data_IF_049915554443
#
_entry.id   IF_049915554443
#
_cell.length_a   1.000
_cell.length_b   1.000
_cell.length_c   1.000
_cell.angle_alpha   90.00
_cell.angle_beta   90.00
_cell.angle_gamma   90.00
#
_symmetry.space_group_name_H-M   'P 1'
#
loop_
_entity.id
_entity.type
_entity.pdbx_description
1 polymer ?
#
# COMPACT_ATOMS: atom_id res chain seq x y z
N UNK A 1 1.42 -28.37 35.13
CA UNK A 1 0.46 -28.50 33.85
C UNK A 1 0.92 -27.46 32.78
N UNK A 2 1.09 -27.50 31.63
CA UNK A 2 1.42 -26.62 31.09
C UNK A 2 0.44 -25.57 31.07
N UNK A 3 0.36 -24.20 30.83
CA UNK A 3 0.21 -22.88 30.93
C UNK A 3 -1.46 -23.29 29.97
N UNK A 4 -2.51 -23.45 30.32
CA UNK A 4 -3.93 -23.94 29.38
C UNK A 4 -3.83 -22.88 28.06
N UNK A 5 -3.61 -21.60 29.09
CA UNK A 5 -4.08 -20.86 27.75
C UNK A 5 -3.43 -20.86 26.21
N UNK A 6 -2.25 -21.26 26.44
CA UNK A 6 -1.69 -22.03 25.08
C UNK A 6 -2.48 -22.62 24.13
N UNK A 7 -3.79 -23.27 24.69
CA UNK A 7 -4.25 -23.94 23.65
C UNK A 7 -5.41 -23.60 23.18
N UNK A 8 -5.90 -22.05 23.42
CA UNK A 8 -6.53 -21.21 22.63
C UNK A 8 -5.83 -20.24 21.90
N UNK A 9 -4.75 -20.26 22.02
CA UNK A 9 -3.74 -19.36 20.86
C UNK A 9 -4.07 -19.68 19.76
N UNK A 10 -4.63 -18.69 18.78
CA UNK A 10 -4.80 -18.84 17.25
C UNK A 10 -3.51 -19.08 16.28
N UNK A 11 -2.82 -20.43 16.39
CA UNK A 11 -1.63 -20.77 15.51
C UNK A 11 -1.99 -20.11 13.93
N UNK A 12 -3.08 -19.78 13.97
CA UNK A 12 -3.15 -19.08 12.11
C UNK A 12 -2.65 -17.90 12.41
N UNK A 13 -2.63 -16.99 13.43
CA UNK A 13 -2.66 -15.47 14.12
C UNK A 13 -0.61 -15.44 13.38
N UNK A 14 -0.06 -16.39 13.51
CA UNK A 14 1.23 -16.09 13.56
C UNK A 14 2.38 -15.27 12.90
N UNK A 15 2.67 -14.16 12.63
CA UNK A 15 3.58 -13.24 11.92
C UNK A 15 4.11 -14.19 10.90
N UNK A 16 5.25 -14.90 11.81
CA UNK A 16 5.54 -15.88 10.49
C UNK A 16 5.12 -16.84 9.36
N UNK A 17 3.77 -16.69 9.55
CA UNK A 17 3.10 -17.25 8.35
C UNK A 17 2.97 -15.99 6.86
N UNK A 18 3.34 -16.41 6.40
CA UNK A 18 3.75 -15.52 5.13
C UNK A 18 2.42 -15.67 4.64
N UNK A 19 2.38 -14.43 3.20
CA UNK A 19 0.68 -14.86 2.42
C UNK A 19 0.95 -16.05 2.01
N UNK A 20 1.73 -16.23 1.35
CA UNK A 20 1.79 -17.67 0.12
C UNK A 20 1.67 -18.73 1.26
N UNK A 21 2.16 -18.66 2.60
CA UNK A 21 1.97 -19.93 3.20
C UNK A 21 0.74 -20.05 3.84
N UNK A 22 0.01 -19.23 4.07
CA UNK A 22 -1.58 -18.79 4.33
C UNK A 22 -2.27 -19.47 3.12
N UNK A 23 -2.11 -18.96 1.85
CA UNK A 23 -2.66 -19.35 0.94
C UNK A 23 -2.91 -20.27 0.32
N UNK A 24 -1.62 -21.27 0.66
CA UNK A 24 -1.25 -22.62 0.30
C UNK A 24 -1.69 -23.60 1.62
N UNK A 25 -1.63 -23.06 2.58
CA UNK A 25 -2.47 -23.92 3.93
C UNK A 25 -3.83 -23.97 3.71
N UNK A 26 -4.78 -22.89 3.24
CA UNK A 26 -5.87 -22.66 3.08
C UNK A 26 -6.86 -23.35 2.06
N UNK A 27 -5.62 -23.65 0.79
CA UNK A 27 -6.60 -24.67 -0.02
C UNK A 27 -5.86 -25.80 0.39
N UNK A 28 -4.91 -26.42 0.38
CA UNK A 28 -5.01 -27.70 1.48
C UNK A 28 -5.95 -28.05 2.13
N UNK A 29 -6.30 -27.36 2.96
CA UNK A 29 -7.01 -27.34 3.79
C UNK A 29 -8.68 -27.20 3.52
N UNK A 30 -9.32 -26.32 2.58
CA UNK A 30 -10.32 -26.40 1.65
C UNK A 30 -10.63 -28.10 1.26
N UNK A 31 -9.66 -28.06 0.36
CA UNK A 31 -9.48 -29.52 -0.33
C UNK A 31 -9.88 -30.52 0.23
N UNK A 32 -9.37 -31.02 1.21
CA UNK A 32 -9.07 -31.38 2.51
C UNK A 32 -10.68 -31.22 3.57
N UNK A 33 -10.97 -30.65 3.93
CA UNK A 33 -12.44 -29.99 4.20
C UNK A 33 -13.89 -30.47 3.36
N UNK A 34 -13.77 -30.64 2.29
CA UNK A 34 -14.72 -30.91 0.78
C UNK A 34 -14.58 -32.12 0.85
N UNK A 35 -13.48 -32.73 0.86
CA UNK A 35 -13.77 -34.18 1.27
C UNK A 35 -13.98 -35.60 2.17
N UNK A 36 -14.13 -34.08 3.44
CA UNK A 36 -14.53 -35.05 4.87
C UNK A 36 -16.41 -34.52 4.78
N UNK A 37 -16.52 -33.52 4.27
CA UNK A 37 -18.15 -32.96 3.83
C UNK A 37 -18.56 -34.34 3.34
N UNK A 38 -18.18 -34.47 2.32
CA UNK A 38 -18.87 -35.48 0.97
C UNK A 38 -18.89 -36.58 1.99
N UNK A 39 -17.72 -37.21 2.80
CA UNK A 39 -17.64 -38.53 3.71
C UNK A 39 -18.88 -38.30 4.88
N UNK A 40 -18.54 -37.24 5.57
CA UNK A 40 -20.09 -37.13 6.74
C UNK A 40 -21.24 -36.32 6.48
N UNK A 41 -21.53 -36.89 4.67
CA UNK A 41 -22.97 -36.43 5.09
C UNK A 41 -23.57 -34.90 4.70
N UNK A 42 -22.19 -33.63 4.53
CA UNK A 42 -22.69 -32.27 4.50
C UNK A 42 -22.45 -31.75 5.86
N UNK A 43 -21.77 -32.32 7.46
CA UNK A 43 -21.59 -32.21 8.53
C UNK A 43 -20.64 -31.00 8.49
N UNK A 44 -19.63 -30.48 7.08
CA UNK A 44 -18.69 -29.27 7.36
C UNK A 44 -19.17 -28.20 6.45
N UNK A 45 -20.09 -28.32 5.78
CA UNK A 45 -20.51 -27.67 4.65
C UNK A 45 -20.24 -26.18 5.15
N UNK A 46 -21.21 -25.57 6.19
CA UNK A 46 -21.00 -24.54 6.93
C UNK A 46 -19.59 -24.24 6.94
N UNK A 47 -18.43 -24.52 7.06
CA UNK A 47 -17.17 -24.30 7.64
C UNK A 47 -16.42 -24.09 6.41
N UNK A 48 -16.84 -24.65 5.18
CA UNK A 48 -16.35 -24.96 4.19
C UNK A 48 -17.07 -23.76 3.31
N UNK A 49 -18.16 -23.26 3.47
CA UNK A 49 -18.43 -22.12 3.13
C UNK A 49 -17.85 -21.12 3.58
N UNK A 50 -17.72 -21.06 4.85
CA UNK A 50 -16.92 -19.96 5.70
C UNK A 50 -15.72 -19.58 5.15
N UNK A 51 -14.57 -20.90 5.19
CA UNK A 51 -13.41 -20.92 4.83
C UNK A 51 -13.11 -20.29 3.29
N UNK A 52 -13.90 -20.57 2.73
CA UNK A 52 -13.95 -20.80 0.65
C UNK A 52 -14.25 -18.88 0.73
N UNK A 53 -15.21 -18.15 1.50
CA UNK A 53 -15.73 -17.03 1.46
C UNK A 53 -14.32 -16.05 2.14
N UNK A 54 -13.89 -16.72 3.11
CA UNK A 54 -12.45 -15.86 3.70
C UNK A 54 -11.20 -16.52 2.86
N UNK A 55 -11.06 -16.94 2.21
CA UNK A 55 -10.20 -17.31 1.23
C UNK A 55 -10.17 -16.27 0.19
N UNK A 56 -11.71 -16.22 -0.54
CA UNK A 56 -11.59 -15.10 -1.58
C UNK A 56 -11.33 -13.79 -1.26
N UNK A 57 -11.81 -13.58 0.10
CA UNK A 57 -11.84 -11.87 0.59
C UNK A 57 -10.26 -11.81 0.50
N UNK A 58 -9.18 -12.58 0.76
CA UNK A 58 -8.04 -12.85 1.39
C UNK A 58 -7.50 -12.28 0.01
N UNK A 59 -7.86 -13.32 -0.91
CA UNK A 59 -6.96 -13.28 -2.53
C UNK A 59 -7.15 -11.68 -3.36
N UNK A 60 -8.35 -11.30 -2.69
CA UNK A 60 -9.31 -10.07 -3.31
C UNK A 60 -7.77 -9.04 -2.94
N UNK A 61 -7.62 -8.99 -1.59
CA UNK A 61 -7.32 -7.97 -0.59
C UNK A 61 -5.46 -8.08 -1.08
N UNK A 62 -4.76 -9.33 -1.48
CA UNK A 62 -3.71 -9.63 -2.21
C UNK A 62 -3.66 -8.62 -3.56
N UNK A 63 -4.23 -8.83 -4.21
CA UNK A 63 -4.82 -8.35 -5.45
C UNK A 63 -4.92 -6.86 -5.68
N UNK A 64 -5.66 -6.02 -4.67
CA UNK A 64 -5.99 -5.23 -4.55
C UNK A 64 -4.35 -4.42 -3.87
N UNK A 65 -3.77 -4.74 -2.59
CA UNK A 65 -2.57 -4.84 -2.36
C UNK A 65 -1.28 -4.27 -3.57
N UNK A 66 -1.14 -5.19 -4.48
CA UNK A 66 -0.15 -5.36 -5.51
C UNK A 66 -0.79 -3.98 -6.29
N UNK A 67 -1.87 -4.14 -6.63
CA UNK A 67 -1.95 -3.15 -7.49
C UNK A 67 -2.49 -1.77 -7.05
N UNK A 68 -2.07 -1.56 -5.50
CA UNK A 68 -2.39 -0.10 -5.54
C UNK A 68 -0.71 0.19 -4.84
N UNK A 69 -0.25 -0.80 -4.86
CA UNK A 69 1.30 -0.54 -4.76
C UNK A 69 2.29 -0.08 -6.21
N UNK A 70 1.86 -0.75 -7.50
CA UNK A 70 2.07 -0.22 -8.80
C UNK A 70 1.35 0.98 -9.08
N UNK A 71 0.66 0.76 -8.78
CA UNK A 71 -0.26 2.76 -8.71
C UNK A 71 0.61 3.87 -7.96
N UNK A 72 0.64 3.20 -7.17
CA UNK A 72 1.63 4.58 -5.81
C UNK A 72 3.14 4.45 -6.71
N UNK A 73 3.87 3.51 -7.17
CA UNK A 73 4.95 3.40 -7.54
C UNK A 73 5.10 3.98 -9.49
N UNK A 74 3.83 4.52 -9.74
CA UNK A 74 3.35 5.22 -11.53
C UNK A 74 3.51 6.56 -10.98
N UNK A 75 2.71 6.87 -9.89
CA UNK A 75 2.20 8.09 -9.48
C UNK A 75 3.83 8.67 -9.07
N UNK A 76 4.47 8.01 -8.20
CA UNK A 76 5.85 8.77 -7.41
C UNK A 76 6.83 8.98 -8.40
N UNK A 77 6.96 8.14 -9.86
CA UNK A 77 7.39 8.26 -10.47
C UNK A 77 7.23 9.02 -11.36
N UNK A 78 5.94 10.19 -11.41
CA UNK A 78 5.78 10.73 -12.16
C UNK A 78 5.56 12.03 -11.81
N UNK A 79 5.59 12.15 -10.27
CA UNK A 79 6.14 13.59 -9.36
C UNK A 79 7.61 13.50 -9.47
N UNK A 80 8.59 12.66 -9.12
CA UNK A 80 9.81 12.91 -9.23
C UNK A 80 10.15 12.96 -10.69
N UNK A 81 9.59 12.60 -12.05
CA UNK A 81 10.41 13.19 -13.10
C UNK A 81 9.79 15.11 -13.10
N UNK A 82 8.41 15.41 -12.80
CA UNK A 82 8.12 16.62 -12.80
C UNK A 82 9.07 17.43 -11.91
N UNK A 83 9.67 16.88 -10.75
CA UNK A 83 10.70 17.64 -9.39
C UNK A 83 11.60 18.04 -10.01
N UNK A 84 12.37 16.68 -11.06
CA UNK A 84 13.57 17.21 -11.45
C UNK A 84 13.49 18.00 -12.85
N UNK A 85 12.49 17.93 -13.49
CA UNK A 85 12.70 18.99 -14.56
C UNK A 85 12.02 20.01 -14.20
N UNK A 86 11.88 20.67 -13.22
CA UNK A 86 11.37 21.61 -12.42
C UNK A 86 12.20 23.03 -12.11
N UNK A 87 14.03 22.77 -11.87
CA UNK A 87 14.89 23.24 -11.40
C UNK A 87 14.89 23.87 -13.14
N UNK A 88 15.17 23.16 -13.84
CA UNK A 88 15.40 24.12 -15.15
C UNK A 88 14.23 24.85 -16.26
N UNK A 89 12.95 24.18 -15.52
CA UNK A 89 12.25 24.86 -16.32
C UNK A 89 11.79 26.11 -15.89
N UNK A 90 11.59 26.15 -14.01
CA UNK A 90 11.99 27.60 -13.59
C UNK A 90 13.03 28.83 -14.09
N UNK A 91 14.15 27.83 -14.36
CA UNK A 91 15.44 28.82 -14.65
C UNK A 91 15.29 29.22 -16.04
N UNK A 92 14.29 28.68 -16.98
CA UNK A 92 14.69 29.21 -18.97
C UNK A 92 13.52 30.11 -18.28
N UNK A 93 12.22 30.36 -17.32
CA UNK A 93 11.37 31.73 -17.29
C UNK A 93 12.74 32.69 -16.40
N UNK A 94 13.29 32.48 -15.77
CA UNK A 94 13.94 33.25 -14.94
C UNK A 94 15.15 34.32 -15.77
N UNK A 95 15.48 33.20 -16.60
CA UNK A 95 16.92 33.94 -17.60
C UNK A 95 16.27 35.14 -18.35
N UNK A 96 14.88 35.11 -18.60
CA UNK A 96 14.32 36.24 -19.64
C UNK A 96 14.49 37.31 -18.63
N UNK A 97 14.17 37.52 -17.43
CA UNK A 97 14.40 38.52 -16.38
C UNK A 97 15.49 39.03 -16.29
N UNK A 98 16.15 37.72 -16.32
CA UNK A 98 18.13 37.96 -16.03
C UNK A 98 18.59 38.85 -17.58
N UNK A 99 18.19 38.61 -18.70
CA UNK A 99 18.90 39.05 -19.85
C UNK A 99 18.10 40.48 -19.67
N UNK A 100 17.01 40.83 -19.52
CA UNK A 100 16.72 42.23 -19.52
C UNK A 100 17.07 43.12 -18.53
N UNK A 101 17.07 42.67 -16.92
CA UNK A 101 17.73 43.26 -15.90
C UNK A 101 18.84 43.24 -15.31
N UNK A 102 19.38 42.08 -15.92
CA UNK A 102 20.72 42.01 -15.28
C UNK A 102 20.17 40.76 -13.62
N UNK A 103 21.75 39.97 -13.74
CA UNK A 103 21.63 39.02 -12.86
C UNK A 103 21.35 39.08 -11.16
N UNK A 104 22.12 40.68 -11.04
CA UNK A 104 21.76 41.27 -9.59
C UNK A 104 20.81 41.97 -9.31
N UNK A 105 19.82 41.58 -10.36
CA UNK A 105 18.91 42.48 -10.17
C UNK A 105 17.74 42.37 -9.30
N UNK A 106 17.24 43.37 -8.60
CA UNK A 106 15.66 43.45 -7.54
C UNK A 106 14.87 42.62 -8.21
N UNK A 107 14.44 42.50 -9.19
CA UNK A 107 13.63 42.20 -10.31
C UNK A 107 13.92 40.39 -10.44
N UNK A 108 14.95 39.91 -10.42
CA UNK A 108 15.68 38.85 -9.95
C UNK A 108 15.13 38.31 -8.35
N UNK A 109 15.77 38.92 -8.09
CA UNK A 109 15.55 38.75 -6.48
C UNK A 109 14.25 38.36 -6.04
N UNK A 110 13.44 39.33 -6.90
CA UNK A 110 11.81 39.65 -5.99
C UNK A 110 11.30 37.80 -6.77
N UNK A 111 11.74 37.13 -7.94
CA UNK A 111 11.48 35.62 -8.20
C UNK A 111 11.72 34.86 -7.94
N UNK A 112 13.15 34.81 -6.98
CA UNK A 112 13.82 33.26 -7.44
C UNK A 112 14.46 33.48 -5.47
N UNK A 113 14.75 34.89 -5.70
CA UNK A 113 15.28 34.75 -4.05
C UNK A 113 16.66 34.80 -4.38
N UNK A 114 17.09 32.97 -3.18
CA UNK A 114 18.57 32.78 -3.62
C UNK A 114 18.86 31.84 -4.42
N UNK A 115 17.86 31.60 -5.49
CA UNK A 115 18.23 31.20 -6.86
C UNK A 115 17.34 30.34 -7.27
N UNK A 116 17.03 29.13 -7.94
CA UNK A 116 16.76 27.93 -8.71
C UNK A 116 17.06 26.43 -8.13
N UNK A 117 18.68 26.50 -7.67
CA UNK A 117 18.70 25.42 -6.51
C UNK A 117 18.03 25.07 -5.80
N UNK A 118 17.62 25.85 -4.67
CA UNK A 118 16.69 25.33 -3.21
C UNK A 118 15.05 24.35 -3.73
N UNK A 119 14.99 24.47 -4.92
CA UNK A 119 13.97 23.57 -5.95
C UNK A 119 14.06 22.30 -5.74
N UNK A 120 15.25 21.83 -5.47
CA UNK A 120 15.52 20.28 -6.04
C UNK A 120 15.18 19.53 -4.04
N UNK A 121 15.57 20.84 -3.59
CA UNK A 121 15.54 20.30 -1.84
C UNK A 121 14.70 20.77 -0.91
N UNK A 122 13.37 20.94 -1.93
CA UNK A 122 12.71 22.08 -1.15
C UNK A 122 11.93 20.71 -1.13
N UNK A 123 11.04 20.64 0.51
CA UNK A 123 10.05 20.11 0.44
C UNK A 123 8.89 19.88 -0.57
N UNK A 124 7.92 18.75 -0.89
CA UNK A 124 7.09 19.11 -1.52
C UNK A 124 5.53 19.91 -1.67
N UNK A 125 5.34 19.84 -0.73
CA UNK A 125 4.31 20.74 -0.04
C UNK A 125 4.56 22.47 -0.07
N UNK A 126 5.83 23.05 -0.22
CA UNK A 126 6.73 24.13 -0.51
C UNK A 126 6.85 24.87 -1.86
N UNK A 127 6.54 23.75 -2.75
CA UNK A 127 7.04 23.61 -4.19
C UNK A 127 5.89 24.44 -4.60
N UNK A 128 4.67 24.56 -4.42
CA UNK A 128 3.33 25.30 -4.73
C UNK A 128 3.48 26.83 -4.18
N UNK A 129 3.89 26.98 -3.21
CA UNK A 129 4.24 28.41 -2.95
C UNK A 129 5.79 28.70 -3.48
N UNK A 130 6.39 28.00 -3.54
CA UNK A 130 7.89 28.34 -4.23
C UNK A 130 7.36 28.90 -6.04
N UNK A 131 6.63 28.45 -6.66
CA UNK A 131 5.37 28.58 -8.18
C UNK A 131 5.12 29.79 -7.89
N UNK A 132 4.10 29.99 -7.14
CA UNK A 132 3.42 31.05 -6.46
C UNK A 132 4.56 32.39 -6.45
N UNK A 133 5.03 33.03 -5.60
CA UNK A 133 6.60 33.51 -5.30
C UNK A 133 6.55 34.08 -6.81
N UNK A 134 7.13 33.29 -7.96
CA UNK A 134 7.97 33.50 -9.05
C UNK A 134 6.49 34.17 -9.83
N UNK A 135 5.45 33.53 -9.82
CA UNK A 135 4.23 34.20 -10.70
C UNK A 135 4.34 35.24 -10.12
N UNK A 136 3.80 35.58 -8.78
CA UNK A 136 3.61 36.95 -7.75
C UNK A 136 5.09 38.04 -8.53
N UNK A 137 6.11 37.35 -8.55
CA UNK A 137 7.39 37.53 -9.03
C UNK A 137 7.43 38.46 -10.46
N UNK A 138 6.54 37.73 -11.23
CA UNK A 138 6.72 37.95 -12.97
C UNK A 138 5.47 39.08 -13.05
N UNK A 139 4.31 39.06 -12.54
CA UNK A 139 3.43 39.64 -12.86
C UNK A 139 3.91 41.05 -13.33
N UNK A 140 4.56 41.93 -12.37
CA UNK A 140 4.85 43.65 -12.91
C UNK A 140 5.67 43.69 -13.85
N UNK A 141 5.94 42.56 -14.51
CA UNK A 141 7.27 42.63 -15.02
C UNK A 141 6.35 41.96 -16.84
N UNK A 142 5.28 41.64 -16.92
CA UNK A 142 4.64 41.35 -17.91
C UNK A 142 5.16 42.20 -18.98
N UNK A 143 4.83 43.62 -19.05
CA UNK A 143 4.97 44.26 -19.97
C UNK A 143 6.36 44.08 -20.81
N UNK A 144 7.36 43.91 -20.12
CA UNK A 144 8.73 43.53 -20.64
C UNK A 144 9.58 42.46 -20.85
N UNK A 145 9.16 41.20 -20.30
CA UNK A 145 9.20 39.84 -20.33
C UNK A 145 8.37 39.21 -21.38
N UNK A 146 7.05 39.65 -20.91
CA UNK A 146 5.96 39.05 -21.89
C UNK A 146 5.22 38.08 -21.46
N UNK A 147 3.85 38.17 -21.77
CA UNK A 147 2.58 37.53 -21.20
C UNK A 147 3.10 35.69 -21.58
N UNK A 148 3.79 35.47 -22.01
CA UNK A 148 3.90 33.91 -22.57
C UNK A 148 4.75 33.64 -21.55
N UNK A 149 5.91 34.15 -20.83
CA UNK A 149 6.51 33.76 -19.44
C UNK A 149 5.64 33.44 -18.09
N UNK A 150 4.45 34.72 -17.94
CA UNK A 150 3.73 34.11 -17.07
C UNK A 150 2.85 33.18 -17.08
N UNK A 151 2.25 33.35 -18.86
CA UNK A 151 1.18 31.83 -19.05
C UNK A 151 2.33 30.34 -18.56
N UNK A 152 3.75 30.16 -18.82
CA UNK A 152 4.54 29.56 -18.56
C UNK A 152 4.84 29.00 -17.09
N UNK A 153 4.83 29.97 -15.94
CA UNK A 153 5.10 29.64 -14.88
C UNK A 153 3.75 29.48 -14.45
N UNK A 154 2.36 30.00 -14.46
CA UNK A 154 1.16 29.42 -14.25
C UNK A 154 0.91 28.08 -14.58
N UNK A 155 1.03 27.70 -15.47
CA UNK A 155 0.94 26.52 -16.37
C UNK A 155 1.63 25.34 -15.37
N UNK A 156 3.06 25.82 -14.80
CA UNK A 156 3.70 25.13 -14.04
C UNK A 156 3.11 24.48 -12.57
N UNK A 157 2.49 25.90 -12.50
CA UNK A 157 1.95 25.33 -10.97
C UNK A 157 0.76 24.40 -11.51
N UNK A 158 -0.37 24.68 -12.23
CA UNK A 158 -1.56 24.27 -12.43
C UNK A 158 -0.97 22.89 -12.72
N UNK A 159 0.40 22.42 -13.32
CA UNK A 159 0.39 20.90 -13.12
C UNK A 159 0.70 20.12 -12.51
N UNK A 160 1.78 21.13 -11.15
CA UNK A 160 2.01 20.95 -9.96
C UNK A 160 0.97 19.92 -9.00
N UNK A 161 -0.16 20.86 -8.93
CA UNK A 161 -1.23 20.47 -7.69
C UNK A 161 -1.79 19.43 -7.91
N UNK A 162 -2.18 18.76 -9.42
CA UNK A 162 -3.00 17.51 -9.02
C UNK A 162 -1.64 16.17 -9.61
N UNK A 163 -0.53 16.49 -9.57
CA UNK A 163 0.55 15.54 -9.35
C UNK A 163 1.03 15.38 -8.26
N UNK A 164 0.77 16.15 -7.07
CA UNK A 164 1.14 15.99 -5.77
C UNK A 164 0.02 15.03 -5.29
N UNK A 165 -1.20 15.82 -5.62
CA UNK A 165 -2.30 15.15 -5.01
C UNK A 165 -2.58 13.88 -5.45
N UNK A 166 -2.43 13.48 -6.46
CA UNK A 166 -2.56 11.75 -7.17
C UNK A 166 -1.06 11.31 -5.89
N UNK A 167 -0.17 11.50 -6.19
CA UNK A 167 0.82 10.95 -5.48
C UNK A 167 0.72 10.61 -3.91
N UNK A 168 0.15 12.04 -3.16
CA UNK A 168 -0.67 11.40 -1.64
C UNK A 168 -1.88 10.86 -1.40
N UNK A 169 -2.49 10.52 -2.47
CA UNK A 169 -4.16 9.74 -2.50
C UNK A 169 -3.34 8.27 -2.91
N UNK A 170 -2.45 8.16 -3.82
CA UNK A 170 -1.97 6.83 -4.05
C UNK A 170 -1.23 6.25 -2.68
N UNK A 171 -0.36 6.81 -2.35
CA UNK A 171 -0.16 6.60 -0.49
C UNK A 171 -0.69 6.24 0.06
N UNK A 172 -2.03 6.92 0.15
CA UNK A 172 -2.89 6.64 0.92
C UNK A 172 -3.83 5.57 0.77
N UNK A 173 -4.18 5.24 -0.53
CA UNK A 173 -4.81 4.02 -1.02
C UNK A 173 -4.10 2.68 -0.65
N UNK A 174 -2.76 2.91 -1.10
CA UNK A 174 -2.09 1.79 -0.76
C UNK A 174 -1.72 1.34 0.97
N UNK A 175 -1.78 1.90 1.63
CA UNK A 175 -1.81 2.10 3.23
C UNK A 175 -3.02 1.52 3.20
N UNK A 176 -4.21 1.78 3.30
CA UNK A 176 -5.41 1.23 3.21
C UNK A 176 -5.67 -0.36 2.76
N UNK A 177 -4.94 -0.49 1.59
CA UNK A 177 -4.99 -1.79 0.93
C UNK A 177 -4.27 -2.49 1.90
N UNK A 178 -2.72 -2.36 2.66
CA UNK A 178 -1.97 -2.88 3.71
C UNK A 178 -2.81 -3.44 4.79
N UNK A 179 -3.70 -2.05 5.40
CA UNK A 179 -4.96 -2.92 6.42
C UNK A 179 -6.20 -3.44 5.94
N UNK A 180 -6.07 -3.22 4.64
CA UNK A 180 -7.57 -4.65 4.60
C UNK A 180 -6.82 -6.17 4.33
N UNK A 181 -5.30 -6.03 3.68
CA UNK A 181 -4.56 -7.23 3.43
C UNK A 181 -4.51 -7.64 4.99
N UNK A 182 -4.28 -6.76 6.31
CA UNK A 182 -4.16 -7.75 7.27
C UNK A 182 -5.35 -7.74 8.21
N UNK A 183 -6.28 -7.47 7.67
CA UNK A 183 -7.47 -7.74 8.37
C UNK A 183 -8.16 -9.53 7.53
N UNK A 184 -7.88 -9.14 6.45
CA UNK A 184 -8.47 -10.47 5.33
C UNK A 184 -7.34 -11.30 5.91
N UNK A 185 -5.83 -11.65 6.30
CA UNK A 185 -5.50 -12.41 6.63
C UNK A 185 -6.06 -13.06 8.32
N UNK A 186 -6.35 -11.92 9.18
CA UNK A 186 -7.00 -12.56 10.24
C UNK A 186 -8.34 -12.70 10.40
N UNK A 187 -8.85 -12.32 9.70
CA UNK A 187 -10.12 -13.16 9.42
C UNK A 187 -10.17 -14.21 8.99
N UNK A 188 -9.64 -14.26 8.31
CA UNK A 188 -8.95 -16.27 7.82
C UNK A 188 -8.88 -16.99 8.62
N UNK A 189 -7.73 -16.47 9.21
CA UNK A 189 -6.95 -17.26 10.46
C UNK A 189 -7.94 -17.64 11.83
N UNK A 190 -8.95 -16.28 11.74
CA UNK A 190 -10.02 -17.53 12.61
C UNK A 190 -10.62 -17.92 12.31
N UNK A 191 -11.30 -18.35 10.98
CA UNK A 191 -12.24 -19.21 10.60
C UNK A 191 -11.28 -20.43 10.06
N UNK A 192 -10.03 -20.86 9.86
CA UNK A 192 -9.56 -21.85 10.30
C UNK A 192 -9.34 -22.44 11.35
N UNK A 193 -9.00 -21.22 12.64
CA UNK A 193 -8.88 -21.57 13.89
C UNK A 193 -10.05 -22.23 14.49
N UNK A 194 -11.50 -21.70 13.98
CA UNK A 194 -12.75 -22.00 14.62
C UNK A 194 -12.77 -23.31 13.92
N UNK A 195 -12.86 -23.65 12.81
CA UNK A 195 -12.93 -24.86 12.18
C UNK A 195 -12.22 -26.00 13.12
N UNK A 196 -10.65 -26.22 13.42
CA UNK A 196 -10.03 -26.75 13.80
C UNK A 196 -10.92 -26.65 15.40
N UNK A 197 -11.43 -26.11 16.54
CA UNK A 197 -11.99 -26.59 17.43
C UNK A 197 -12.86 -26.95 17.05
N UNK A 198 -13.71 -26.75 15.86
CA UNK A 198 -14.68 -27.71 15.38
C UNK A 198 -14.21 -29.36 15.19
N UNK A 199 -13.54 -29.58 14.42
CA UNK A 199 -13.09 -30.88 14.51
C UNK A 199 -12.67 -31.55 15.80
N UNK A 200 -11.62 -30.79 16.46
CA UNK A 200 -11.37 -30.81 17.59
C UNK A 200 -12.42 -31.82 19.03
N UNK A 201 -13.26 -30.55 18.52
CA UNK A 201 -14.94 -31.18 19.52
C UNK A 201 -15.43 -32.53 19.16
N UNK A 202 -15.61 -32.33 17.72
CA UNK A 202 -16.69 -33.79 17.10
C UNK A 202 -15.68 -34.70 17.22
N UNK A 203 -13.75 -34.99 17.10
CA UNK A 203 -12.81 -35.72 16.83
C UNK A 203 -12.36 -35.91 18.72
N UNK A 204 -12.73 -35.57 19.64
CA UNK A 204 -12.17 -35.60 20.77
C UNK A 204 -11.42 -36.56 21.02
N UNK A 205 -11.28 -37.65 21.29
CA UNK A 205 -10.66 -39.01 21.53
C UNK A 205 -9.78 -39.47 20.30
N UNK A 206 -9.68 -39.25 19.12
CA UNK A 206 -9.53 -39.07 18.00
C UNK A 206 -8.32 -38.49 17.15
N UNK A 207 -7.28 -37.37 17.98
CA UNK A 207 -6.40 -36.73 17.40
C UNK A 207 -5.88 -36.73 16.21
N UNK A 208 -5.94 -38.08 15.66
CA UNK A 208 -4.67 -38.40 14.45
C UNK A 208 -5.89 -37.98 12.94
N UNK A 209 -7.00 -38.16 13.64
CA UNK A 209 -8.07 -37.39 12.26
C UNK A 209 -8.10 -36.30 11.92
N UNK A 210 -7.05 -35.04 12.82
CA UNK A 210 -6.71 -34.23 12.43
C UNK A 210 -5.64 -33.71 11.00
N UNK A 211 -5.06 -34.90 10.65
CA UNK A 211 -4.21 -34.61 9.30
C UNK A 211 -5.38 -34.94 7.98
N UNK A 212 -6.63 -35.59 8.44
CA UNK A 212 -7.55 -35.64 7.57
C UNK A 212 -8.04 -34.19 6.58
N UNK A 213 -7.89 -33.08 7.50
CA UNK A 213 -8.18 -31.90 7.66
C UNK A 213 -7.36 -30.54 7.26
N UNK A 214 -6.16 -30.65 8.29
CA UNK A 214 -5.18 -29.90 8.19
C UNK A 214 -3.72 -30.47 7.98
N UNK A 215 -2.84 -30.14 7.00
CA UNK A 215 -1.43 -30.47 6.96
C UNK A 215 -0.48 -29.96 7.58
N UNK A 216 0.26 -31.06 8.98
CA UNK A 216 1.24 -30.78 9.87
C UNK A 216 2.66 -29.49 9.26
N UNK A 217 2.79 -30.02 8.12
CA UNK A 217 4.54 -29.17 7.76
C UNK A 217 4.06 -27.93 7.06
N UNK A 218 2.45 -27.29 7.15
CA UNK A 218 2.90 -25.53 7.17
C UNK A 218 2.56 -25.02 7.82
N UNK A 219 2.35 -25.32 8.70
CA UNK A 219 1.66 -24.67 9.99
C UNK A 219 3.38 -24.14 11.29
N UNK A 220 4.21 -23.66 10.86
CA UNK A 220 5.10 -23.36 11.18
C UNK A 220 5.45 -24.58 12.47
N UNK A 221 6.35 -25.05 11.90
CA UNK A 221 7.27 -26.39 12.51
C UNK A 221 6.72 -26.89 14.14
N UNK A 222 5.46 -26.57 14.78
CA UNK A 222 5.50 -26.88 16.24
C UNK A 222 4.65 -28.54 16.25
N UNK A 223 5.03 -29.34 15.99
CA UNK A 223 4.00 -30.70 15.30
C UNK A 223 2.99 -30.79 16.60
N UNK A 224 1.81 -30.33 16.29
CA UNK A 224 0.30 -31.22 17.35
C UNK A 224 1.04 -32.70 17.40
N UNK A 225 2.31 -32.63 18.01
CA UNK A 225 2.11 -34.42 18.47
C UNK A 225 1.39 -34.20 20.24
N UNK A 226 0.76 -34.70 20.60
CA UNK A 226 1.37 -35.01 22.47
C UNK A 226 2.01 -35.44 22.46
N UNK A 227 2.86 -34.58 23.34
CA UNK A 227 3.98 -34.79 23.46
C UNK A 227 3.86 -35.75 25.13
N UNK A 228 4.36 -36.95 24.54
CA UNK A 228 3.97 -38.23 25.25
C UNK A 228 4.53 -37.79 27.37
#
# INVERSE_FOLDING_TARGET
MKDPGNYFENLFLDRRITVKQMAALTTDHIGKLRNQDKRSGGQWNARLAATVEAMAEFDHAISDDMTQADFRKARKLTKNRFRRALPRRVRAIVNWVVAEYGETSPQVTAIVGSGTTPLRSLPDDEVENYLKKVITGLKPLVATVGQKRLDEAEALKAEWAPIYAASEQATTAKRLAEERLRAAKAALSDVLFVTLLEIIKAHRHRPEVLGNFFTPSLAGGRPLRPRR
#
